data_IF_467505973199
#
_entry.id   IF_467505973199
#
_cell.length_a   1.000
_cell.length_b   1.000
_cell.length_c   1.000
_cell.angle_alpha   90.00
_cell.angle_beta   90.00
_cell.angle_gamma   90.00
#
_symmetry.space_group_name_H-M   'P 1'
#
loop_
_entity.id
_entity.type
_entity.pdbx_description
1 polymer ?
#
# COMPACT_ATOMS: atom_id res chain seq x y z
N UNK A 1 25.77 -3.73 7.94
CA UNK A 1 24.06 -3.41 8.16
C UNK A 1 23.34 -4.81 8.62
N UNK A 2 22.22 -4.47 9.34
CA UNK A 2 21.00 -5.78 9.54
C UNK A 2 20.03 -5.62 8.59
N UNK A 3 19.94 -7.33 8.29
CA UNK A 3 18.44 -7.26 7.58
C UNK A 3 17.47 -7.42 8.63
N UNK A 4 16.39 -6.85 8.67
CA UNK A 4 14.90 -6.98 9.64
C UNK A 4 13.70 -7.28 8.89
N UNK A 5 13.10 -8.38 8.79
CA UNK A 5 11.92 -8.52 7.96
C UNK A 5 10.61 -8.18 8.84
N UNK A 6 9.81 -7.66 8.44
CA UNK A 6 8.83 -6.79 9.17
C UNK A 6 7.52 -7.30 8.53
N UNK A 7 5.76 -7.79 8.88
CA UNK A 7 4.91 -8.00 8.45
C UNK A 7 4.05 -6.51 8.79
N UNK A 8 3.62 -5.75 7.53
CA UNK A 8 3.03 -4.47 7.71
C UNK A 8 1.69 -5.24 7.03
N UNK A 9 0.39 -4.88 7.84
CA UNK A 9 -0.81 -4.88 7.86
C UNK A 9 -1.32 -3.96 7.48
N UNK A 10 -2.55 -3.98 6.26
CA UNK A 10 -3.36 -3.05 5.75
C UNK A 10 -4.46 -3.23 5.96
N UNK A 11 -5.43 -2.53 6.69
CA UNK A 11 -7.11 -3.08 6.78
C UNK A 11 -7.89 -2.21 6.20
N UNK A 12 -8.18 -2.70 5.41
CA UNK A 12 -9.76 -1.96 4.67
C UNK A 12 -10.58 -2.18 5.53
N UNK A 13 -11.89 -0.94 5.60
CA UNK A 13 -12.73 -0.92 5.76
C UNK A 13 -13.70 -0.08 4.75
N UNK A 14 -14.90 -0.88 4.41
CA UNK A 14 -15.60 0.16 3.45
C UNK A 14 -16.97 -0.39 3.20
N UNK A 15 -18.50 0.61 3.09
CA UNK A 15 -19.56 0.55 3.56
C UNK A 15 -20.41 1.32 2.35
N UNK A 16 -21.45 0.75 1.89
CA UNK A 16 -22.06 1.70 1.22
C UNK A 16 -22.71 2.78 1.61
N UNK A 17 -22.52 3.67 1.26
CA UNK A 17 -23.45 5.05 1.47
C UNK A 17 -25.08 5.13 0.92
N UNK A 18 -26.00 4.65 1.97
CA UNK A 18 -27.43 4.69 1.15
C UNK A 18 -28.27 5.90 0.95
N UNK A 19 -27.59 7.28 1.96
CA UNK A 19 -28.38 8.05 1.31
C UNK A 19 -27.97 9.32 -0.19
N UNK A 20 -26.59 8.42 -0.50
CA UNK A 20 -25.80 8.72 -1.97
C UNK A 20 -26.56 7.93 -3.17
N UNK A 21 -27.16 8.48 -3.82
CA UNK A 21 -27.95 7.55 -5.61
C UNK A 21 -26.77 6.68 -6.00
N UNK A 22 -26.41 5.44 -6.15
CA UNK A 22 -25.88 5.39 -7.22
C UNK A 22 -25.29 5.87 -8.45
N UNK A 23 -24.48 5.47 -8.78
CA UNK A 23 -23.69 6.16 -9.84
C UNK A 23 -24.14 5.61 -11.52
N UNK A 24 -24.09 4.44 -11.63
CA UNK A 24 -25.01 3.43 -12.38
C UNK A 24 -25.25 2.33 -11.53
N UNK A 25 -26.37 1.54 -12.49
CA UNK A 25 -26.83 0.34 -11.95
C UNK A 25 -25.96 -0.49 -11.04
N UNK A 26 -25.90 -1.07 -9.98
CA UNK A 26 -24.41 -2.39 -9.56
C UNK A 26 -23.70 -1.66 -8.97
N UNK A 27 -23.28 -0.08 -8.96
CA UNK A 27 -22.34 0.15 -8.57
C UNK A 27 -22.62 1.47 -7.50
N UNK A 28 -22.78 1.19 -6.53
CA UNK A 28 -23.51 2.67 -5.39
C UNK A 28 -22.57 3.05 -4.56
N UNK A 29 -22.20 4.41 -3.91
CA UNK A 29 -21.17 4.59 -3.56
C UNK A 29 -20.98 4.42 -2.22
N UNK A 30 -19.65 4.39 -1.99
CA UNK A 30 -18.72 3.97 -0.74
C UNK A 30 -17.42 4.74 -0.12
N UNK A 31 -18.36 4.50 1.22
CA UNK A 31 -17.28 5.18 2.15
C UNK A 31 -16.19 4.17 2.28
N UNK A 32 -15.12 4.38 2.32
CA UNK A 32 -13.80 3.44 2.84
C UNK A 32 -12.53 3.92 3.20
N UNK A 33 -11.95 3.06 3.85
CA UNK A 33 -10.92 3.82 4.58
C UNK A 33 -9.50 2.27 4.75
N UNK A 34 -8.56 2.89 4.66
CA UNK A 34 -7.50 1.87 4.39
C UNK A 34 -6.12 2.21 5.87
N UNK A 35 -5.64 1.76 6.97
CA UNK A 35 -5.14 1.66 7.83
C UNK A 35 -4.04 0.86 7.83
N UNK A 36 -2.97 1.64 8.04
CA UNK A 36 -1.28 0.56 8.29
C UNK A 36 -1.09 0.37 9.54
N UNK A 37 -0.69 -0.92 10.08
CA UNK A 37 -0.71 -1.24 11.12
C UNK A 37 0.68 -2.51 10.86
N UNK A 38 1.37 -2.32 12.35
CA UNK A 38 2.29 -3.96 12.05
C UNK A 38 2.08 -4.69 13.03
N UNK A 39 2.63 -6.30 12.21
CA UNK A 39 2.53 -7.15 13.04
C UNK A 39 3.35 -7.63 14.11
N UNK A 40 3.65 -7.75 15.37
CA UNK A 40 4.14 -8.17 15.86
C UNK A 40 4.62 -9.90 15.78
N UNK A 41 5.60 -10.41 16.74
CA UNK A 41 6.18 -11.83 16.80
C UNK A 41 5.15 -12.64 17.09
N UNK A 42 4.18 -12.14 17.76
CA UNK A 42 2.83 -13.00 18.41
C UNK A 42 1.67 -12.68 18.00
N UNK A 43 2.04 -12.21 16.61
CA UNK A 43 0.35 -12.26 15.85
C UNK A 43 -0.58 -10.98 15.92
N UNK A 44 0.20 -9.98 17.10
CA UNK A 44 -0.38 -9.09 17.54
C UNK A 44 -0.34 -7.70 16.78
N UNK A 45 -1.19 -6.82 16.34
CA UNK A 45 -1.38 -5.48 16.04
C UNK A 45 -0.74 -4.53 16.62
N UNK A 46 0.23 -3.60 16.43
CA UNK A 46 1.29 -3.05 16.87
C UNK A 46 1.02 -1.42 16.28
N UNK A 47 1.13 -0.32 16.85
CA UNK A 47 1.22 1.25 16.00
C UNK A 47 2.47 0.66 14.64
N UNK A 48 2.55 1.14 13.78
CA UNK A 48 3.46 1.81 12.49
C UNK A 48 4.35 2.50 13.07
N UNK A 49 5.36 2.56 14.18
CA UNK A 49 6.21 3.66 14.30
C UNK A 49 6.76 3.79 13.52
N UNK A 50 7.66 2.78 12.85
CA UNK A 50 8.97 2.64 12.28
C UNK A 50 8.62 3.61 10.73
N UNK A 51 7.86 3.87 10.59
CA UNK A 51 7.43 4.95 9.42
C UNK A 51 7.38 6.17 10.13
N UNK A 52 7.80 7.02 8.84
CA UNK A 52 7.63 8.87 8.90
C UNK A 52 6.32 9.26 8.40
N UNK A 53 6.45 9.03 7.35
CA UNK A 53 5.37 8.94 6.24
C UNK A 53 4.74 8.00 5.52
N UNK A 54 3.64 7.44 5.39
CA UNK A 54 2.52 7.05 4.43
C UNK A 54 2.67 7.64 2.99
N UNK A 55 2.41 7.79 2.09
CA UNK A 55 1.63 8.13 0.72
C UNK A 55 0.84 7.02 0.02
N UNK A 56 -0.28 7.38 -0.52
CA UNK A 56 -1.14 6.95 -1.38
C UNK A 56 -0.93 7.41 -2.41
N UNK A 57 -1.15 7.33 -3.33
CA UNK A 57 -1.09 7.35 -4.82
C UNK A 57 -2.95 6.39 -5.38
N UNK A 58 -3.34 7.41 -5.15
CA UNK A 58 -5.14 7.71 -5.70
C UNK A 58 -5.12 7.31 -7.27
N UNK A 59 -6.69 6.56 -7.57
CA UNK A 59 -6.92 7.01 -8.55
C UNK A 59 -6.50 8.26 -9.46
N UNK A 60 -6.39 9.07 -10.57
CA UNK A 60 -6.50 10.19 -10.91
C UNK A 60 -7.79 10.92 -11.07
N UNK A 61 -9.04 10.69 -10.84
CA UNK A 61 -10.32 10.73 -10.41
C UNK A 61 -10.07 11.67 -9.42
N UNK A 62 -10.03 11.18 -8.42
CA UNK A 62 -9.76 11.60 -6.80
C UNK A 62 -9.40 13.20 -7.07
N UNK A 63 -9.54 13.76 -6.07
CA UNK A 63 -8.83 15.24 -5.70
C UNK A 63 -8.01 15.15 -5.26
N UNK A 64 -6.65 15.70 -5.71
CA UNK A 64 -5.58 15.68 -4.99
C UNK A 64 -5.38 14.57 -4.78
N UNK A 65 -5.23 13.46 -5.79
CA UNK A 65 -5.09 12.12 -6.38
C UNK A 65 -3.96 11.39 -5.11
N UNK A 66 -2.38 12.07 -5.13
CA UNK A 66 -1.52 11.95 -4.32
C UNK A 66 -1.33 12.19 -2.63
N UNK A 67 -1.73 11.51 -1.56
CA UNK A 67 -1.57 11.62 -0.17
C UNK A 67 -0.82 11.01 0.30
N UNK A 68 -0.48 12.26 1.81
CA UNK A 68 0.75 11.96 2.62
C UNK A 68 0.25 11.61 3.83
N UNK A 69 0.55 11.04 4.95
CA UNK A 69 -0.31 10.55 6.15
C UNK A 69 0.92 10.65 7.19
N UNK A 70 1.70 11.16 8.09
CA UNK A 70 2.76 11.24 9.18
C UNK A 70 2.58 10.74 10.57
N UNK A 71 1.24 10.21 11.05
CA UNK A 71 1.17 9.88 12.09
C UNK A 71 0.46 8.05 11.85
N UNK A 72 1.15 7.26 12.50
CA UNK A 72 0.03 6.12 12.83
C UNK A 72 -1.24 6.27 13.26
N UNK A 73 -2.45 5.16 12.31
CA UNK A 73 -2.30 4.69 11.94
C UNK A 73 -2.23 4.95 10.02
N UNK A 74 -2.07 6.20 9.97
CA UNK A 74 -1.95 6.83 8.90
C UNK A 74 -3.29 6.24 7.89
N UNK A 75 -4.69 6.57 8.86
CA UNK A 75 -5.48 5.98 7.73
C UNK A 75 -6.83 7.20 6.56
N UNK A 76 -6.47 6.67 5.69
CA UNK A 76 -6.83 7.60 4.50
C UNK A 76 -8.46 7.00 4.58
N UNK A 77 -9.03 7.89 4.32
CA UNK A 77 -10.64 7.64 4.12
C UNK A 77 -11.52 8.24 3.36
N UNK A 78 -12.02 8.07 2.86
CA UNK A 78 -12.49 8.49 0.62
C UNK A 78 -13.65 7.35 0.92
N UNK A 79 -14.15 8.49 -0.50
CA UNK A 79 -15.40 7.86 -1.10
C UNK A 79 -14.96 7.80 -2.91
N UNK A 80 -15.82 6.16 -2.91
CA UNK A 80 -15.55 6.06 -4.31
C UNK A 80 -16.79 5.05 -4.67
N UNK A 81 -16.95 4.70 -6.35
CA UNK A 81 -18.13 3.50 -6.54
C UNK A 81 -16.81 2.31 -6.77
N UNK A 82 -15.51 2.74 -7.65
CA UNK A 82 -14.97 1.76 -7.87
C UNK A 82 -14.00 1.31 -7.15
N UNK A 83 -13.31 -0.23 -7.43
CA UNK A 83 -12.42 -0.82 -6.80
C UNK A 83 -10.63 -0.50 -7.66
N UNK A 84 -9.67 -0.60 -7.04
CA UNK A 84 -8.90 -0.33 -7.69
C UNK A 84 -7.82 -0.31 -6.98
N UNK A 85 -6.24 -0.81 -8.37
CA UNK A 85 -5.42 -0.86 -7.11
C UNK A 85 -4.48 0.48 -6.77
N UNK A 86 -4.30 0.87 -5.50
CA UNK A 86 -3.15 2.20 -4.96
C UNK A 86 -1.63 1.21 -4.63
N UNK A 87 -0.94 2.28 -4.93
CA UNK A 87 0.10 2.54 -4.85
C UNK A 87 0.56 2.91 -3.93
N UNK A 88 0.97 2.47 -2.53
CA UNK A 88 1.56 2.93 -1.15
C UNK A 88 2.41 2.41 -1.03
N UNK A 89 3.49 4.20 -0.96
CA UNK A 89 4.91 4.33 -0.61
C UNK A 89 5.24 4.65 0.75
N UNK A 90 5.71 3.63 1.54
CA UNK A 90 6.05 3.68 3.16
C UNK A 90 7.51 4.38 2.93
N UNK A 91 7.62 5.22 3.87
CA UNK A 91 8.86 5.79 3.63
C UNK A 91 9.20 5.81 5.61
N UNK A 92 10.35 5.19 5.27
CA UNK A 92 10.89 4.90 6.72
C UNK A 92 11.69 5.68 7.69
N UNK A 93 11.51 6.04 8.95
CA UNK A 93 12.11 7.03 9.72
C UNK A 93 13.80 6.93 9.29
N UNK A 94 14.07 8.34 9.68
CA UNK A 94 15.70 8.58 9.57
C UNK A 94 15.98 8.71 8.07
N UNK A 95 15.08 8.75 7.15
CA UNK A 95 15.35 8.76 5.85
C UNK A 95 15.98 7.19 5.35
N UNK A 96 15.04 5.95 6.13
CA UNK A 96 15.25 4.59 6.17
C UNK A 96 15.53 4.45 4.80
N UNK A 97 14.65 4.87 3.78
CA UNK A 97 14.82 4.48 2.17
C UNK A 97 13.36 4.17 2.40
N UNK A 98 11.96 3.97 0.78
CA UNK A 98 11.21 3.47 1.09
C UNK A 98 10.49 2.29 0.48
N UNK A 99 10.04 1.42 0.88
CA UNK A 99 9.00 0.19 0.80
C UNK A 99 7.49 0.67 -0.05
N UNK A 100 7.74 0.22 -1.34
CA UNK A 100 6.37 0.59 -1.95
C UNK A 100 6.13 -0.56 -2.23
N UNK A 101 4.92 -1.04 -2.25
CA UNK A 101 3.40 -1.91 -1.89
C UNK A 101 2.40 -1.33 -2.75
N UNK A 102 1.99 -2.23 -3.56
CA UNK A 102 0.30 -2.15 -4.63
C UNK A 102 -0.68 -3.04 -3.40
N UNK A 103 -1.28 -2.30 -3.63
CA UNK A 103 -2.78 -2.24 -2.20
C UNK A 103 -3.84 -2.13 -3.50
N UNK A 104 -4.71 -3.41 -3.53
CA UNK A 104 -5.92 -3.50 -4.09
C UNK A 104 -7.20 -3.22 -3.02
N UNK A 105 -7.55 -2.31 -3.49
CA UNK A 105 -9.08 -1.43 -2.77
C UNK A 105 -10.15 -2.14 -3.93
N UNK A 106 -10.71 -3.33 -3.49
CA UNK A 106 -12.25 -4.06 -3.74
C UNK A 106 -13.20 -3.72 -2.51
N UNK A 107 -14.12 -4.25 -3.24
CA UNK A 107 -15.49 -4.29 -2.20
C UNK A 107 -15.75 -5.59 -2.48
N UNK A 108 -15.15 -6.49 -2.05
CA UNK A 108 -16.38 -7.87 -1.81
C UNK A 108 -16.50 -8.72 -0.60
N UNK A 109 -15.82 -7.91 -0.17
CA UNK A 109 -16.19 -7.79 1.82
C UNK A 109 -15.85 -6.23 2.19
N UNK A 110 -16.89 -5.94 3.58
CA UNK A 110 -16.60 -5.05 4.22
C UNK A 110 -15.55 -4.64 4.89
N UNK A 111 -14.43 -5.62 5.27
CA UNK A 111 -13.56 -5.53 6.04
C UNK A 111 -12.45 -6.43 5.88
N UNK A 112 -11.38 -6.18 4.91
CA UNK A 112 -10.33 -7.28 4.91
C UNK A 112 -9.04 -6.48 5.28
N UNK A 113 -7.94 -7.82 5.33
CA UNK A 113 -7.14 -7.07 6.00
C UNK A 113 -5.28 -7.80 4.94
N UNK A 114 -5.03 -7.50 4.61
CA UNK A 114 -3.50 -7.93 3.80
C UNK A 114 -2.63 -7.77 4.43
N UNK A 115 -1.42 -8.56 4.94
CA UNK A 115 -0.48 -8.66 5.45
C UNK A 115 0.37 -8.72 4.00
N UNK A 116 1.53 -7.97 4.42
CA UNK A 116 2.73 -7.31 3.25
C UNK A 116 4.54 -7.72 4.45
N UNK A 117 4.89 -8.32 3.98
CA UNK A 117 6.13 -8.51 4.43
C UNK A 117 7.03 -7.74 3.79
N UNK A 118 7.97 -6.43 4.21
CA UNK A 118 9.26 -6.24 4.27
C UNK A 118 9.97 -6.40 4.64
N UNK A 119 11.71 -6.32 3.96
CA UNK A 119 12.82 -6.42 4.29
C UNK A 119 13.73 -4.69 4.46
N UNK A 120 13.88 -4.59 5.73
CA UNK A 120 14.62 -3.79 6.23
C UNK A 120 16.15 -3.81 6.24
N UNK A 121 16.72 -3.24 5.84
CA UNK A 121 18.49 -3.02 5.93
C UNK A 121 18.43 -1.81 6.55
N UNK A 122 19.00 -1.71 7.48
CA UNK A 122 19.65 -0.77 8.18
C UNK A 122 20.70 -0.76 9.39
N UNK A 123 21.53 0.21 9.86
CA UNK A 123 22.21 0.84 10.82
C UNK A 123 21.93 1.72 11.54
N UNK A 124 20.90 2.49 10.98
CA UNK A 124 20.32 3.17 11.92
C UNK A 124 20.03 3.31 13.28
N UNK A 125 20.17 3.88 14.34
CA UNK A 125 20.16 3.37 15.75
C UNK A 125 18.39 4.00 16.42
N UNK A 126 18.05 4.67 16.10
CA UNK A 126 16.31 5.12 16.10
C UNK A 126 15.27 4.01 14.96
N UNK A 127 15.81 3.44 13.91
CA UNK A 127 15.66 3.06 13.24
C UNK A 127 15.18 1.35 13.64
N UNK A 128 16.89 1.00 14.24
CA UNK A 128 16.65 -0.39 15.12
C UNK A 128 15.81 -0.37 16.33
N UNK A 129 16.03 0.62 16.91
CA UNK A 129 15.00 0.99 18.52
C UNK A 129 13.81 0.74 17.97
N UNK A 130 13.07 1.71 17.33
CA UNK A 130 11.80 1.24 16.78
C UNK A 130 11.43 0.09 16.25
N UNK A 131 12.21 -1.19 15.16
CA UNK A 131 11.95 -2.60 15.08
C UNK A 131 11.89 -3.01 16.15
N UNK A 132 12.93 -2.60 16.89
CA UNK A 132 13.03 -3.52 18.34
C UNK A 132 11.26 -4.15 19.16
N UNK A 133 10.34 -2.71 19.08
CA UNK A 133 9.07 -2.84 19.60
C UNK A 133 7.80 -3.79 18.60
N UNK A 134 8.72 -4.45 17.58
CA UNK A 134 7.58 -5.66 16.86
C UNK A 134 8.49 -6.68 16.57
N UNK A 135 9.61 -6.18 17.49
CA UNK A 135 10.24 -8.05 17.05
C UNK A 135 11.28 -8.05 17.40
N UNK A 136 12.24 -9.09 17.23
CA UNK A 136 13.12 -9.27 17.36
C UNK A 136 14.52 -8.67 16.27
N UNK A 137 15.48 -8.13 16.53
CA UNK A 137 16.57 -7.13 15.73
C UNK A 137 17.75 -7.88 15.85
N UNK A 138 18.49 -8.78 14.49
CA UNK A 138 19.69 -8.70 14.85
C UNK A 138 20.41 -8.45 15.67
N UNK A 139 21.64 -7.75 16.36
CA UNK A 139 22.64 -7.37 16.84
C UNK A 139 23.68 -7.83 16.09
N UNK A 140 24.30 -6.45 15.25
CA UNK A 140 25.52 -6.43 14.43
C UNK A 140 26.87 -6.80 15.87
N UNK A 141 26.68 -8.45 15.88
CA UNK A 141 27.93 -9.12 16.50
C UNK A 141 27.78 -10.52 17.52
N UNK A 142 26.78 -11.33 16.70
CA UNK A 142 26.53 -12.78 17.04
C UNK A 142 27.04 -13.57 15.39
N UNK A 143 28.22 -13.82 15.55
CA UNK A 143 28.73 -15.30 14.57
C UNK A 143 27.92 -16.20 15.41
N UNK A 144 27.69 -17.33 14.96
CA UNK A 144 26.56 -18.86 15.54
C UNK A 144 27.67 -18.75 16.79
N UNK A 145 27.28 -18.81 17.43
CA UNK A 145 27.86 -19.87 19.07
C UNK A 145 27.28 -20.83 19.48
N UNK A 146 26.84 -21.81 18.63
CA UNK A 146 26.96 -23.08 18.21
C UNK A 146 26.27 -23.53 20.18
N UNK A 147 25.62 -23.82 20.32
CA UNK A 147 24.62 -24.40 21.81
C UNK A 147 25.70 -25.30 22.16
N UNK A 148 26.44 -24.76 23.63
CA UNK A 148 27.55 -25.61 24.87
C UNK A 148 26.67 -25.51 25.68
N UNK A 149 25.92 -26.46 26.54
CA UNK A 149 25.63 -26.06 27.87
C UNK A 149 26.65 -26.65 28.90
N UNK A 150 26.91 -25.44 29.48
CA UNK A 150 27.23 -26.01 31.32
C UNK A 150 27.45 -24.44 31.79
N UNK A 151 26.86 -25.29 33.28
CA UNK A 151 26.14 -24.21 34.05
C UNK A 151 27.11 -23.86 35.22
N UNK A 152 27.41 -23.00 36.03
CA UNK A 152 27.99 -21.80 36.88
C UNK A 152 28.69 -22.59 37.80
N UNK A 153 29.28 -22.09 38.89
CA UNK A 153 29.45 -21.95 40.02
C UNK A 153 30.66 -21.17 40.65
N UNK A 154 30.78 -20.51 41.74
CA UNK A 154 31.25 -19.61 42.56
C UNK A 154 31.37 -18.31 42.08
N UNK A 155 30.75 -17.19 42.81
CA UNK A 155 30.93 -16.54 44.17
C UNK A 155 31.82 -15.58 44.57
N UNK A 156 31.75 -14.64 44.89
CA UNK A 156 32.66 -13.64 46.07
C UNK A 156 32.70 -12.08 45.68
N UNK A 157 31.83 -11.04 46.14
CA UNK A 157 32.00 -9.80 46.50
C UNK A 157 33.45 -9.58 47.90
N UNK A 158 33.25 -8.46 47.75
CA UNK A 158 33.38 -7.25 47.61
C UNK A 158 35.00 -6.59 47.78
N UNK A 159 34.42 -5.20 47.67
CA UNK A 159 35.97 -4.25 47.97
C UNK A 159 35.92 -2.85 47.61
N UNK A 160 35.40 -1.88 48.85
CA UNK A 160 35.28 -0.43 49.26
C UNK A 160 35.62 0.44 49.00
N UNK A 161 35.74 1.24 48.14
CA UNK A 161 36.38 2.97 48.71
C UNK A 161 36.23 3.68 47.69
N UNK A 162 36.09 5.24 48.35
CA UNK A 162 35.61 6.06 49.00
C UNK A 162 35.66 7.12 48.31
N UNK A 163 34.69 8.12 48.52
CA UNK A 163 34.61 9.96 49.20
C UNK A 163 34.64 10.86 47.51
N UNK A 164 34.93 12.10 47.61
CA UNK A 164 34.97 13.70 47.35
C UNK A 164 34.01 14.36 46.77
N UNK A 165 34.20 15.52 47.09
CA UNK A 165 33.19 16.43 47.26
C UNK A 165 33.58 17.39 46.30
N UNK A 166 32.36 18.65 45.94
CA UNK A 166 32.86 20.24 45.96
C UNK A 166 32.15 20.23 44.34
N UNK A 167 31.09 20.77 43.82
CA UNK A 167 30.93 22.61 44.18
C UNK A 167 31.44 23.27 43.43
N UNK A 168 31.18 24.26 42.57
CA UNK A 168 30.96 25.72 42.61
C UNK A 168 30.32 26.19 41.40
N UNK A 169 29.81 27.11 41.72
CA UNK A 169 29.57 28.22 40.32
C UNK A 169 29.65 28.29 39.14
N UNK A 170 29.38 28.97 37.81
CA UNK A 170 28.61 29.86 37.43
C UNK A 170 28.85 31.05 36.86
N UNK A 171 28.29 31.00 35.88
CA UNK A 171 28.75 32.83 34.80
C UNK A 171 27.71 32.61 33.96
N UNK A 172 26.73 33.25 33.55
CA UNK A 172 26.22 33.90 32.31
C UNK A 172 26.83 35.16 32.00
N UNK A 173 26.89 35.74 30.40
CA UNK A 173 26.06 36.74 30.37
C UNK A 173 25.64 36.31 28.77
N UNK A 174 24.38 36.75 28.51
CA UNK A 174 24.20 38.36 27.94
C UNK A 174 23.97 38.30 26.01
N UNK A 175 23.55 38.39 25.05
CA UNK A 175 22.39 39.15 24.99
C UNK A 175 21.23 38.79 24.07
N UNK A 176 20.04 39.00 24.37
CA UNK A 176 19.15 39.85 23.45
C UNK A 176 18.82 39.49 21.90
N UNK A 177 17.62 39.62 21.43
CA UNK A 177 16.72 40.50 21.10
C UNK A 177 15.62 39.86 20.59
N UNK A 178 14.29 40.70 21.22
CA UNK A 178 12.77 40.07 20.76
C UNK A 178 12.76 41.02 19.94
N UNK A 179 11.58 41.02 18.93
CA UNK A 179 10.20 41.90 18.59
C UNK A 179 9.77 41.06 17.30
N UNK A 180 8.30 40.79 17.42
CA UNK A 180 7.15 40.61 18.18
C UNK A 180 6.19 41.18 16.54
N UNK A 181 5.19 40.72 16.39
CA UNK A 181 3.87 41.21 16.13
C UNK A 181 3.51 41.63 14.11
N UNK A 182 2.34 41.05 13.43
CA UNK A 182 1.00 40.70 13.93
C UNK A 182 0.57 41.30 12.39
N UNK A 183 -0.66 40.11 11.77
CA UNK A 183 -1.67 40.85 10.86
C UNK A 183 -1.96 39.90 9.95
N UNK A 184 -2.71 38.95 10.18
CA UNK A 184 -4.47 39.33 9.51
C UNK A 184 -4.99 39.01 7.62
N UNK A 185 -5.34 37.97 7.16
CA UNK A 185 -6.71 37.69 6.79
C UNK A 185 -6.74 38.06 5.41
N UNK A 186 -7.51 37.08 4.77
CA UNK A 186 -8.16 37.55 3.46
C UNK A 186 -8.48 35.97 2.71
N UNK A 187 -9.51 35.94 2.48
CA UNK A 187 -10.58 34.75 1.87
C UNK A 187 -10.44 34.71 0.17
N UNK A 188 -10.40 34.23 -0.49
CA UNK A 188 -11.13 33.92 -1.92
C UNK A 188 -11.27 33.26 -2.70
N UNK A 189 -12.49 32.76 -2.96
CA UNK A 189 -12.72 30.82 -3.88
C UNK A 189 -11.98 31.48 -5.59
N UNK A 190 -11.76 30.20 -6.15
CA UNK A 190 -11.97 30.53 -7.31
C UNK A 190 -12.49 28.71 -7.97
N UNK A 191 -13.49 28.60 -8.61
CA UNK A 191 -13.91 27.21 -9.59
C UNK A 191 -12.37 26.89 -10.71
N UNK A 192 -12.96 26.23 -10.67
CA UNK A 192 -12.98 25.64 -12.62
C UNK A 192 -14.02 25.08 -12.90
N UNK A 193 -14.56 25.98 -14.25
CA UNK A 193 -15.64 25.50 -15.01
C UNK A 193 -15.74 23.85 -15.75
N UNK A 194 -16.96 23.24 -15.47
CA UNK A 194 -17.44 21.61 -16.81
C UNK A 194 -16.53 22.12 -18.00
N UNK A 195 -15.78 20.82 -18.41
CA UNK A 195 -15.47 20.27 -19.86
C UNK A 195 -15.72 19.18 -20.13
N UNK A 196 -16.48 19.10 -21.20
CA UNK A 196 -17.50 17.81 -21.73
C UNK A 196 -16.41 17.31 -21.80
N UNK A 197 -15.75 15.84 -21.77
CA UNK A 197 -15.25 14.76 -21.89
C UNK A 197 -15.97 14.04 -23.35
N UNK A 198 -15.14 14.14 -24.53
CA UNK A 198 -14.92 13.69 -25.85
C UNK A 198 -14.79 12.37 -25.33
N UNK A 199 -15.47 11.37 -25.95
CA UNK A 199 -15.38 9.92 -25.80
C UNK A 199 -14.48 9.05 -26.50
N UNK A 200 -13.05 9.15 -26.17
CA UNK A 200 -11.97 8.67 -26.81
C UNK A 200 -12.17 6.71 -26.82
N UNK A 201 -12.42 6.68 -28.14
CA UNK A 201 -13.06 5.03 -28.04
C UNK A 201 -11.31 4.44 -28.28
N UNK A 202 -11.09 3.46 -27.39
CA UNK A 202 -9.85 2.78 -27.09
C UNK A 202 -9.71 1.44 -28.30
N UNK A 203 -9.44 2.06 -29.80
CA UNK A 203 -9.13 1.08 -30.78
C UNK A 203 -7.51 0.58 -30.88
N UNK A 204 -7.33 -0.34 -30.44
CA UNK A 204 -6.04 -1.20 -30.58
C UNK A 204 -5.77 -2.42 -31.90
N UNK A 205 -5.46 -2.45 -32.42
CA UNK A 205 -4.72 -3.54 -33.86
C UNK A 205 -6.36 -3.75 -35.01
N UNK A 206 -6.76 -2.29 -35.03
CA UNK A 206 -8.12 -2.23 -35.59
C UNK A 206 -9.49 -2.76 -34.88
N UNK A 207 -9.64 -3.45 -33.80
CA UNK A 207 -10.47 -4.22 -32.45
C UNK A 207 -10.87 -2.69 -31.72
N UNK A 208 -12.57 -2.32 -31.61
CA UNK A 208 -12.68 -1.85 -30.65
C UNK A 208 -12.71 -2.70 -29.05
N UNK A 209 -12.01 -2.19 -28.29
CA UNK A 209 -11.72 -2.49 -26.94
C UNK A 209 -12.84 -2.91 -26.30
N UNK A 210 -13.40 -1.15 -26.17
CA UNK A 210 -15.08 -0.90 -25.69
C UNK A 210 -16.19 -2.21 -26.09
N UNK A 211 -16.16 -2.18 -27.14
CA UNK A 211 -16.96 -3.83 -27.54
C UNK A 211 -16.86 -4.38 -27.71
N UNK A 212 -15.20 -4.77 -27.78
CA UNK A 212 -14.76 -6.62 -27.00
C UNK A 212 -15.64 -7.08 -25.82
N UNK A 213 -14.67 -6.10 -24.64
CA UNK A 213 -15.81 -5.61 -23.37
C UNK A 213 -17.13 -6.99 -23.16
N UNK A 214 -17.66 -5.79 -23.98
CA UNK A 214 -19.06 -5.80 -24.01
C UNK A 214 -19.60 -6.68 -24.53
N UNK A 215 -19.25 -7.72 -25.54
CA UNK A 215 -19.48 -8.24 -26.26
C UNK A 215 -19.13 -9.97 -25.80
N UNK A 216 -17.61 -9.83 -24.82
CA UNK A 216 -17.24 -10.36 -23.45
C UNK A 216 -18.28 -11.38 -22.79
N UNK A 217 -19.07 -9.75 -22.02
CA UNK A 217 -20.19 -10.26 -21.10
C UNK A 217 -21.34 -10.89 -21.55
N UNK A 218 -21.75 -10.93 -22.73
CA UNK A 218 -22.70 -12.03 -23.36
C UNK A 218 -22.80 -13.21 -23.61
N UNK A 219 -21.62 -13.62 -23.87
CA UNK A 219 -21.07 -15.41 -24.22
C UNK A 219 -21.87 -16.46 -22.96
N UNK A 220 -21.79 -17.13 -23.50
CA UNK A 220 -22.12 -18.20 -22.61
C UNK A 220 -20.72 -19.18 -22.12
N UNK A 221 -20.77 -19.71 -21.00
CA UNK A 221 -19.72 -20.47 -19.97
C UNK A 221 -18.91 -21.22 -21.44
N UNK A 222 -20.09 -22.03 -22.10
CA UNK A 222 -18.95 -23.15 -22.90
C UNK A 222 -18.30 -21.72 -23.78
N UNK A 223 -18.46 -20.34 -24.28
CA UNK A 223 -17.80 -19.96 -25.08
C UNK A 223 -16.45 -19.17 -24.94
N UNK A 224 -16.99 -18.94 -23.15
CA UNK A 224 -16.12 -18.12 -22.31
C UNK A 224 -14.66 -19.09 -22.31
N UNK A 225 -14.69 -20.74 -22.16
CA UNK A 225 -13.88 -21.73 -22.46
C UNK A 225 -13.08 -21.48 -23.51
N UNK A 226 -13.95 -21.40 -24.65
CA UNK A 226 -13.53 -21.27 -25.96
C UNK A 226 -12.49 -19.86 -26.03
N UNK A 227 -12.88 -18.79 -25.19
CA UNK A 227 -12.20 -17.77 -25.10
C UNK A 227 -10.42 -18.03 -23.83
N UNK A 228 -10.69 -18.28 -23.29
CA UNK A 228 -9.58 -18.63 -22.14
C UNK A 228 -8.57 -20.10 -23.02
N UNK A 229 -9.16 -20.69 -23.58
CA UNK A 229 -8.28 -21.45 -24.27
C UNK A 229 -7.61 -21.04 -25.42
N UNK A 230 -7.88 -20.04 -26.82
CA UNK A 230 -7.18 -19.31 -27.59
C UNK A 230 -6.70 -18.39 -26.96
N UNK A 231 -6.37 -17.86 -25.75
CA UNK A 231 -5.54 -16.99 -24.92
C UNK A 231 -4.40 -17.85 -24.21
N UNK A 232 -4.85 -18.75 -24.25
CA UNK A 232 -3.79 -19.89 -23.01
C UNK A 232 -2.75 -20.77 -24.51
N UNK A 233 -3.57 -20.63 -25.70
CA UNK A 233 -3.05 -21.43 -26.88
C UNK A 233 -1.69 -20.84 -27.45
N UNK A 234 -2.02 -19.01 -27.17
CA UNK A 234 -1.41 -18.23 -27.70
C UNK A 234 -0.61 -17.32 -26.65
N UNK A 235 -0.52 -17.64 -25.74
CA UNK A 235 0.09 -17.23 -24.56
C UNK A 235 1.61 -16.47 -24.83
N UNK A 236 2.22 -15.34 -24.52
CA UNK A 236 3.45 -14.46 -24.90
C UNK A 236 4.04 -14.33 -23.09
N UNK A 237 4.90 -13.90 -22.72
CA UNK A 237 5.50 -13.11 -21.33
C UNK A 237 4.95 -11.80 -21.41
N UNK A 238 4.84 -11.18 -22.40
CA UNK A 238 4.55 -9.68 -22.32
C UNK A 238 2.91 -9.84 -22.23
N UNK A 239 2.01 -10.91 -22.42
CA UNK A 239 0.77 -11.03 -22.12
C UNK A 239 0.38 -11.01 -20.52
N UNK A 240 -0.57 -9.98 -19.64
CA UNK A 240 -0.48 -9.82 -18.25
C UNK A 240 -2.06 -10.72 -17.97
N UNK A 241 -2.15 -11.84 -17.82
CA UNK A 241 -2.90 -12.85 -17.92
C UNK A 241 -2.56 -13.19 -16.35
N UNK A 242 -3.87 -13.62 -15.83
CA UNK A 242 -4.58 -14.69 -13.80
C UNK A 242 -5.34 -15.25 -14.31
N UNK A 243 -4.98 -16.39 -13.85
CA UNK A 243 -5.83 -17.50 -13.87
C UNK A 243 -6.04 -17.97 -12.46
N UNK A 244 -6.97 -17.35 -12.02
CA UNK A 244 -7.02 -17.92 -10.25
C UNK A 244 -7.98 -19.27 -10.59
N UNK A 245 -7.31 -20.26 -10.89
CA UNK A 245 -8.61 -21.81 -10.89
C UNK A 245 -9.46 -22.06 -9.35
N UNK A 246 -8.55 -21.81 -8.21
CA UNK A 246 -9.30 -21.84 -7.09
C UNK A 246 -10.69 -21.12 -6.98
N UNK A 247 -10.75 -19.43 -7.24
CA UNK A 247 -11.62 -18.80 -7.21
C UNK A 247 -12.55 -18.98 -8.68
N UNK A 248 -12.35 -19.50 -9.40
CA UNK A 248 -12.47 -20.09 -11.01
C UNK A 248 -12.97 -18.71 -11.84
N UNK A 249 -11.84 -17.21 -11.22
CA UNK A 249 -11.42 -16.36 -11.79
C UNK A 249 -10.66 -16.27 -12.71
N UNK A 250 -10.89 -16.03 -13.86
CA UNK A 250 -10.04 -15.56 -15.59
C UNK A 250 -10.17 -13.98 -15.69
N UNK A 251 -8.62 -13.39 -14.92
CA UNK A 251 -8.57 -11.67 -15.41
C UNK A 251 -7.22 -11.78 -16.42
N UNK A 252 -7.95 -10.74 -17.74
CA UNK A 252 -6.98 -10.49 -18.53
C UNK A 252 -6.64 -9.00 -18.46
N UNK A 253 -5.45 -8.51 -19.31
CA UNK A 253 -5.47 -7.40 -19.58
C UNK A 253 -4.89 -7.15 -21.41
N UNK A 254 -6.63 -6.61 -21.88
CA UNK A 254 -6.66 -6.77 -23.48
C UNK A 254 -5.20 -5.71 -24.06
N UNK A 255 -4.91 -4.81 -23.09
CA UNK A 255 -3.95 -3.90 -23.62
C UNK A 255 -2.64 -4.43 -24.03
N UNK A 256 -2.36 -5.61 -23.65
CA UNK A 256 -0.91 -6.62 -23.17
C UNK A 256 -1.17 -7.70 -24.59
N UNK A 257 -2.23 -7.96 -24.70
CA UNK A 257 -2.40 -8.89 -26.10
C UNK A 257 -2.02 -8.39 -27.76
N UNK A 258 -1.29 -9.28 -28.11
CA UNK A 258 -0.92 -9.19 -29.89
C UNK A 258 -2.25 -9.32 -30.53
N UNK A 259 -1.94 -8.00 -31.61
CA UNK A 259 -3.32 -7.48 -32.42
C UNK A 259 -3.38 -8.44 -33.39
N UNK A 260 -2.98 -9.98 -33.18
CA UNK A 260 -3.03 -10.86 -34.02
C UNK A 260 -4.14 -11.94 -33.69
N UNK A 261 -4.11 -11.68 -31.89
CA UNK A 261 -4.65 -12.29 -30.81
C UNK A 261 -5.98 -11.61 -31.28
N UNK A 262 -5.98 -10.15 -31.13
CA UNK A 262 -6.97 -9.49 -30.78
C UNK A 262 -7.77 -9.68 -31.78
N UNK A 263 -7.64 -9.88 -32.91
CA UNK A 263 -8.41 -10.22 -34.06
C UNK A 263 -9.14 -11.46 -34.15
N UNK A 264 -8.32 -12.25 -33.50
CA UNK A 264 -9.33 -13.86 -34.02
C UNK A 264 -10.15 -13.77 -32.38
N UNK A 265 -9.14 -13.09 -31.62
CA UNK A 265 -10.79 -13.74 -29.97
C UNK A 265 -11.37 -12.45 -30.43
N UNK A 266 -11.52 -11.55 -30.88
CA UNK A 266 -12.96 -10.11 -31.87
C UNK A 266 -13.76 -11.08 -32.37
N UNK A 267 -12.87 -11.65 -33.79
CA UNK A 267 -14.12 -12.59 -34.46
C UNK A 267 -14.52 -13.47 -33.82
N UNK A 268 -14.20 -14.43 -33.19
CA UNK A 268 -14.61 -15.63 -32.21
C UNK A 268 -15.91 -15.24 -31.37
N UNK A 269 -15.70 -14.32 -30.82
CA UNK A 269 -16.20 -13.01 -29.25
C UNK A 269 -17.33 -12.72 -30.20
N UNK A 270 -17.15 -12.09 -31.45
CA UNK A 270 -18.51 -11.18 -32.75
C UNK A 270 -19.56 -12.47 -32.77
N UNK A 271 -19.19 -13.39 -33.66
CA UNK A 271 -19.81 -14.68 -33.66
C UNK A 271 -20.59 -15.01 -32.72
N UNK A 272 -20.05 -15.21 -31.66
CA UNK A 272 -21.02 -16.38 -30.60
C UNK A 272 -21.77 -15.28 -29.85
N UNK A 273 -21.76 -13.86 -30.14
CA UNK A 273 -22.39 -12.95 -28.88
C UNK A 273 -23.57 -12.53 -29.77
N UNK A 274 -23.54 -13.08 -31.09
CA UNK A 274 -24.84 -12.67 -31.95
C UNK A 274 -25.94 -13.85 -31.67
#
# INVERSE_FOLDING_TARGET
>A
MVEVKRTVRFTTVQHVLKDIPAVQEGFPMREWSISVSLVNDKGVEVPATIFDKVTYALHPTFANPVRSFKKPPFTIQEQGWGGFDIPITLTLIEKGGDKKINHDLNFYKEKYVIDKQIAINTTKPNLLKELAKSGSVPSAGAAEVTNGLADSTAAATPVTAVAGAGANAGSAPGAASAEKRKGAAGAAASEPKNVKRAKTTANKGGVDLEKMADLLTKLKEDDLLGVVQMINDNRTPEMNIKNDVDNGEFTMDMYTLPDTLLKSLWDYVKKRAE
#
